data_IF_742701052898
#
_entry.id   IF_742701052898
#
_cell.length_a   1.000
_cell.length_b   1.000
_cell.length_c   1.000
_cell.angle_alpha   90.00
_cell.angle_beta   90.00
_cell.angle_gamma   90.00
#
_symmetry.space_group_name_H-M   'P 1'
#
loop_
_entity.id
_entity.type
_entity.pdbx_description
1 polymer ?
#
# COMPACT_ATOMS: atom_id res chain seq x y z
N UNK A 1 18.17 12.65 -1.34
CA UNK A 1 16.77 12.84 -2.25
C UNK A 1 16.75 11.91 -3.32
N UNK A 2 15.69 11.53 -3.33
CA UNK A 2 15.10 10.18 -4.11
C UNK A 2 15.31 10.32 -5.83
N UNK A 3 16.32 9.80 -6.45
CA UNK A 3 15.70 10.04 -8.07
C UNK A 3 14.89 10.34 -8.59
N UNK A 4 14.71 11.06 -9.13
CA UNK A 4 13.47 11.14 -10.32
C UNK A 4 13.65 10.75 -11.67
N UNK A 5 13.18 10.20 -12.24
CA UNK A 5 13.29 9.75 -13.77
C UNK A 5 12.09 9.26 -14.52
N UNK A 6 11.79 10.20 -15.53
CA UNK A 6 11.02 10.15 -16.24
C UNK A 6 10.58 8.48 -16.60
N UNK A 7 9.27 8.56 -16.94
CA UNK A 7 8.60 7.13 -17.00
C UNK A 7 9.04 6.94 -18.47
N UNK A 8 9.33 7.11 -19.67
CA UNK A 8 9.75 7.18 -21.20
C UNK A 8 11.45 6.94 -20.71
N UNK A 9 12.12 7.03 -19.85
CA UNK A 9 13.55 7.18 -19.46
C UNK A 9 13.66 5.57 -19.17
N UNK A 10 12.30 5.85 -17.64
CA UNK A 10 12.79 4.13 -16.97
C UNK A 10 12.50 3.00 -17.85
N UNK A 11 11.48 3.38 -18.80
CA UNK A 11 11.13 1.92 -19.68
C UNK A 11 12.24 1.78 -20.51
N UNK A 12 13.37 2.98 -21.25
CA UNK A 12 14.58 2.25 -22.22
C UNK A 12 15.97 1.46 -20.71
N UNK A 13 15.62 2.20 -19.63
CA UNK A 13 16.66 1.72 -18.87
C UNK A 13 16.31 0.84 -17.80
N UNK A 14 14.97 0.08 -17.29
CA UNK A 14 14.78 -0.74 -16.45
C UNK A 14 15.19 -1.53 -15.98
N UNK A 15 15.99 -2.60 -16.61
CA UNK A 15 17.36 -3.08 -15.71
C UNK A 15 18.55 -2.54 -15.40
N UNK A 16 19.10 -1.75 -15.64
CA UNK A 16 19.77 -0.96 -14.57
C UNK A 16 19.37 -0.26 -13.73
N UNK A 17 17.79 0.43 -13.86
CA UNK A 17 17.04 0.71 -12.21
C UNK A 17 16.58 -0.24 -11.65
N UNK A 18 16.25 -1.28 -11.64
CA UNK A 18 16.03 -2.65 -10.72
C UNK A 18 17.31 -3.03 -10.51
N UNK A 19 18.63 -3.02 -11.14
CA UNK A 19 20.10 -3.70 -10.90
C UNK A 19 20.27 -2.56 -9.64
N UNK A 20 20.19 -1.09 -9.54
CA UNK A 20 20.54 -0.62 -8.36
C UNK A 20 20.02 -0.48 -7.66
N UNK A 21 18.60 -0.21 -7.46
CA UNK A 21 17.67 -0.70 -6.35
C UNK A 21 17.41 -1.78 -5.47
N UNK A 22 17.71 -3.06 -6.39
CA UNK A 22 18.09 -3.99 -5.66
C UNK A 22 19.70 -4.74 -5.13
N UNK A 23 20.72 -3.94 -5.73
CA UNK A 23 22.05 -4.35 -5.15
C UNK A 23 22.77 -2.56 -4.16
N UNK A 24 22.49 -1.69 -4.84
CA UNK A 24 22.61 -0.34 -4.47
C UNK A 24 21.72 0.11 -3.16
N UNK A 25 20.35 -1.00 -2.68
CA UNK A 25 19.35 -0.50 -2.03
C UNK A 25 19.09 1.54 -2.10
N UNK A 26 18.66 1.41 -3.08
CA UNK A 26 18.51 3.28 -3.62
C UNK A 26 16.85 2.72 -3.67
N UNK A 27 16.03 4.06 -3.65
CA UNK A 27 14.68 4.48 -3.61
C UNK A 27 14.83 5.43 -4.99
N UNK A 28 14.15 5.27 -6.46
CA UNK A 28 13.97 5.84 -7.44
C UNK A 28 12.61 5.93 -7.65
N UNK A 29 12.07 7.25 -7.65
CA UNK A 29 10.98 7.50 -7.98
C UNK A 29 10.73 7.85 -9.89
N UNK A 30 9.77 6.87 -10.32
CA UNK A 30 9.22 7.52 -11.41
C UNK A 30 8.17 8.38 -11.96
N UNK A 31 8.15 9.79 -12.70
CA UNK A 31 7.39 10.39 -13.14
C UNK A 31 6.75 9.99 -14.20
N UNK A 32 5.35 10.79 -14.31
CA UNK A 32 4.81 10.53 -15.05
C UNK A 32 4.21 11.63 -16.06
N UNK A 33 4.81 12.29 -17.08
CA UNK A 33 4.46 13.48 -17.46
C UNK A 33 4.66 14.62 -16.32
N UNK A 34 6.17 14.31 -15.81
CA UNK A 34 6.54 15.38 -14.64
C UNK A 34 6.05 14.99 -13.17
N UNK A 35 4.60 14.35 -13.13
CA UNK A 35 4.04 14.17 -11.64
C UNK A 35 4.66 13.31 -11.28
N UNK A 36 4.95 12.96 -9.74
CA UNK A 36 5.79 11.39 -9.57
C UNK A 36 4.55 10.24 -9.05
N UNK A 37 4.67 9.24 -9.90
CA UNK A 37 3.66 8.21 -10.19
C UNK A 37 3.66 6.45 -9.21
N UNK A 38 4.66 6.64 -9.38
CA UNK A 38 5.46 5.28 -8.97
C UNK A 38 6.93 5.70 -7.79
N UNK A 39 6.91 4.76 -6.96
CA UNK A 39 8.26 4.07 -6.34
C UNK A 39 8.83 2.93 -6.70
N UNK A 40 10.52 2.90 -6.88
CA UNK A 40 10.77 1.23 -7.05
C UNK A 40 11.62 1.27 -5.51
N UNK A 41 11.44 0.55 -4.79
CA UNK A 41 12.22 0.18 -3.70
C UNK A 41 13.01 -0.98 -3.67
N UNK A 42 14.12 -1.45 -2.66
CA UNK A 42 14.15 -2.91 -2.23
C UNK A 42 12.93 -3.06 -1.80
N UNK A 43 13.20 -4.90 -1.78
CA UNK A 43 12.12 -5.84 -1.43
C UNK A 43 12.10 -5.97 -0.10
N UNK A 44 12.77 -5.84 0.86
CA UNK A 44 12.96 -5.73 1.88
C UNK A 44 12.31 -4.57 2.42
N UNK A 45 12.92 -3.26 2.19
CA UNK A 45 12.06 -2.51 2.52
C UNK A 45 10.69 -2.09 1.96
N UNK A 46 9.98 -2.78 1.08
CA UNK A 46 8.79 -3.00 1.16
C UNK A 46 8.41 -3.88 2.06
N UNK A 47 9.14 -4.51 2.76
CA UNK A 47 8.41 -5.69 3.75
C UNK A 47 8.21 -4.89 5.06
N UNK A 48 8.90 -4.07 5.41
CA UNK A 48 9.34 -3.59 6.39
C UNK A 48 8.12 -2.17 6.25
N UNK A 49 7.86 -1.78 5.12
CA UNK A 49 7.06 -0.59 5.10
C UNK A 49 5.51 -1.65 5.63
N UNK A 50 5.02 -2.47 4.96
CA UNK A 50 4.21 -3.48 5.15
C UNK A 50 4.01 -3.30 6.85
N UNK A 51 5.07 -4.10 7.50
CA UNK A 51 4.39 -4.93 8.96
C UNK A 51 4.55 -3.39 9.83
N UNK A 52 5.03 -2.34 9.27
CA UNK A 52 4.90 -0.71 9.98
C UNK A 52 3.54 -0.54 9.93
N UNK A 53 2.49 -0.74 8.59
CA UNK A 53 1.37 -0.69 8.09
C UNK A 53 0.17 -0.93 9.04
N UNK A 54 0.60 -2.25 9.06
CA UNK A 54 0.27 -3.43 9.66
C UNK A 54 0.12 -3.53 11.86
N UNK A 55 1.13 -2.64 12.09
CA UNK A 55 1.40 -2.21 12.98
C UNK A 55 0.18 -1.18 13.72
N UNK A 56 0.55 -0.12 12.78
CA UNK A 56 -0.68 1.42 12.55
C UNK A 56 -2.13 1.24 12.81
N UNK A 57 -2.05 0.18 11.92
CA UNK A 57 -3.78 -0.64 11.93
C UNK A 57 -3.92 -1.24 12.95
N UNK A 58 -3.29 -1.95 13.55
CA UNK A 58 -3.33 -2.36 15.33
C UNK A 58 -3.57 -1.14 16.34
N UNK A 59 -2.89 -0.81 16.44
CA UNK A 59 -2.77 0.54 17.21
C UNK A 59 -4.09 1.47 16.87
N UNK A 60 -4.26 1.58 15.71
CA UNK A 60 -5.65 2.01 15.36
C UNK A 60 -6.53 1.70 15.74
N UNK A 61 -6.74 0.44 15.90
CA UNK A 61 -7.98 -0.65 16.58
C UNK A 61 -7.88 -0.55 17.78
N UNK A 62 -6.75 -0.69 18.77
CA UNK A 62 -6.83 -0.90 19.92
C UNK A 62 -6.78 0.38 20.35
N UNK A 63 -6.64 1.91 19.72
CA UNK A 63 -7.18 3.13 20.45
C UNK A 63 -8.79 3.52 20.43
N UNK A 64 -9.16 2.98 18.95
CA UNK A 64 -11.00 3.03 18.92
C UNK A 64 -11.18 2.36 19.62
N UNK A 65 -11.11 0.82 20.15
CA UNK A 65 -11.67 -0.03 21.27
C UNK A 65 -11.55 0.68 22.83
N UNK A 66 -10.26 1.32 23.20
CA UNK A 66 -9.71 1.79 24.46
C UNK A 66 -10.75 3.16 24.08
N UNK A 67 -11.17 4.08 23.29
CA UNK A 67 -12.27 4.98 23.22
C UNK A 67 -13.92 4.46 23.10
N UNK A 68 -14.11 3.45 23.36
CA UNK A 68 -15.59 2.96 23.79
C UNK A 68 -15.94 2.74 22.09
N UNK A 69 -15.36 2.90 21.22
CA UNK A 69 -16.51 2.70 20.34
C UNK A 69 -17.00 1.68 19.77
N UNK A 70 -17.69 2.05 18.90
CA UNK A 70 -18.78 0.63 18.22
C UNK A 70 -18.22 -0.62 18.35
N UNK A 71 -18.75 -1.64 18.92
CA UNK A 71 -18.18 -2.88 18.61
C UNK A 71 -19.27 -3.82 17.65
N UNK A 72 -19.46 -4.53 17.03
CA UNK A 72 -19.89 -5.70 16.30
C UNK A 72 -19.72 -7.01 16.32
N UNK A 73 -20.69 -8.46 16.80
CA UNK A 73 -20.61 -9.25 16.94
C UNK A 73 -19.86 -9.92 15.52
N UNK A 74 -18.95 -11.17 15.49
CA UNK A 74 -18.72 -11.61 14.01
C UNK A 74 -19.85 -11.91 13.28
N UNK A 75 -20.60 -12.45 14.09
CA UNK A 75 -22.39 -12.76 13.39
C UNK A 75 -23.00 -11.61 12.70
N UNK A 76 -23.33 -10.01 13.49
CA UNK A 76 -24.04 -9.29 13.03
C UNK A 76 -23.14 -8.93 11.41
N UNK A 77 -21.77 -8.75 11.80
CA UNK A 77 -21.13 -8.31 10.83
C UNK A 77 -21.52 -9.08 9.42
N UNK A 78 -21.01 -10.38 9.32
CA UNK A 78 -21.36 -11.37 8.88
C UNK A 78 -23.13 -11.34 7.92
N UNK A 79 -23.72 -11.20 8.54
CA UNK A 79 -25.44 -10.86 8.33
C UNK A 79 -25.64 -9.73 7.68
N UNK A 80 -24.83 -8.92 7.84
CA UNK A 80 -24.49 -7.65 7.06
C UNK A 80 -24.29 -7.52 5.88
N UNK A 81 -22.78 -8.17 5.92
CA UNK A 81 -22.23 -8.18 4.62
C UNK A 81 -23.42 -9.32 3.44
N UNK A 82 -23.44 -10.41 3.99
CA UNK A 82 -24.73 -11.17 2.94
C UNK A 82 -25.32 -10.00 2.73
N UNK A 83 -26.21 -8.98 3.28
CA UNK A 83 -27.59 -7.98 2.68
C UNK A 83 -26.94 -7.34 1.92
N UNK A 84 -25.73 -6.96 1.72
CA UNK A 84 -25.03 -6.60 0.95
C UNK A 84 -24.88 -6.57 -0.54
N UNK A 85 -24.23 -7.72 -0.43
CA UNK A 85 -23.96 -8.85 -1.03
C UNK A 85 -25.66 -9.05 -2.31
N UNK A 86 -26.28 -9.35 -1.69
CA UNK A 86 -27.91 -9.89 -1.92
C UNK A 86 -28.56 -8.58 -2.83
N UNK A 87 -27.94 -7.65 -2.48
CA UNK A 87 -28.53 -5.94 -2.50
C UNK A 87 -28.03 -5.48 -3.99
N UNK A 88 -26.37 -5.71 -4.11
CA UNK A 88 -25.74 -5.60 -5.28
C UNK A 88 -26.00 -6.51 -6.22
N UNK A 89 -26.27 -8.11 -5.79
CA UNK A 89 -27.31 -8.84 -7.11
C UNK A 89 -28.44 -8.15 -7.56
N UNK A 90 -29.03 -8.03 -6.85
CA UNK A 90 -30.55 -7.65 -7.58
C UNK A 90 -30.51 -5.80 -8.63
N UNK A 91 -29.29 -5.08 -8.07
CA UNK A 91 -29.62 -4.38 -9.05
C UNK A 91 -28.79 -4.38 -10.41
#
# INVERSE_FOLDING_TARGET
>A
MDETVPLVQARSDLGNLVNRVRHGHETIVISDYGTPAVAMIPVDELAELRRLRDEADLADADRRKAAGGPVVTHEAFMAELEAEDRQAAAS
#
